data_IF_445772941346
#
_entry.id   IF_445772941346
#
_cell.length_a   1.000
_cell.length_b   1.000
_cell.length_c   1.000
_cell.angle_alpha   90.00
_cell.angle_beta   90.00
_cell.angle_gamma   90.00
#
_symmetry.space_group_name_H-M   'P 1'
#
loop_
_entity.id
_entity.type
_entity.pdbx_description
1 polymer ?
#
# COMPACT_ATOMS: atom_id res chain seq x y z
N UNK A 1 -64.44 -11.49 -28.33
CA UNK A 1 -64.08 -12.61 -28.29
C UNK A 1 -62.10 -12.26 -28.53
N UNK A 2 -61.91 -11.95 -26.90
CA UNK A 2 -60.43 -12.44 -26.72
C UNK A 2 -59.09 -12.04 -27.49
N UNK A 3 -58.69 -10.86 -26.55
CA UNK A 3 -58.57 -10.35 -25.29
C UNK A 3 -58.33 -11.26 -24.09
N UNK A 4 -57.12 -11.68 -23.77
CA UNK A 4 -56.45 -12.26 -22.76
C UNK A 4 -55.18 -13.20 -23.11
N UNK A 5 -53.80 -12.96 -22.47
CA UNK A 5 -53.54 -13.05 -21.06
C UNK A 5 -52.20 -12.35 -21.06
N UNK A 6 -52.26 -11.29 -19.95
CA UNK A 6 -50.90 -11.26 -18.89
C UNK A 6 -51.39 -10.76 -18.00
N UNK A 7 -51.82 -10.85 -17.06
CA UNK A 7 -52.43 -10.08 -15.66
C UNK A 7 -51.50 -10.29 -14.52
N UNK A 8 -50.42 -8.87 -13.84
CA UNK A 8 -50.24 -9.03 -12.87
C UNK A 8 -49.15 -9.79 -12.61
N UNK A 9 -48.06 -8.99 -11.72
CA UNK A 9 -47.61 -9.33 -10.72
C UNK A 9 -47.04 -7.52 -10.56
N UNK A 10 -47.60 -7.20 -9.99
CA UNK A 10 -46.85 -5.53 -9.26
C UNK A 10 -47.07 -5.73 -7.68
N UNK A 11 -45.57 -6.36 -7.85
CA UNK A 11 -45.02 -6.26 -6.52
C UNK A 11 -44.41 -5.01 -6.36
N UNK A 12 -45.28 -3.95 -5.29
CA UNK A 12 -45.43 -2.92 -4.36
C UNK A 12 -44.06 -3.58 -3.75
N UNK A 13 -42.66 -3.43 -3.72
CA UNK A 13 -41.62 -3.20 -2.61
C UNK A 13 -41.42 -1.73 -2.75
N UNK A 14 -42.23 -1.06 -1.62
CA UNK A 14 -42.28 -0.01 -0.72
C UNK A 14 -41.03 -0.34 0.06
N UNK A 15 -39.44 0.32 -0.31
CA UNK A 15 -38.30 0.15 0.61
C UNK A 15 -38.75 1.42 1.13
N UNK A 16 -39.28 1.00 2.56
CA UNK A 16 -39.14 2.06 3.81
C UNK A 16 -37.98 2.51 3.80
N UNK A 17 -37.27 3.34 3.64
CA UNK A 17 -36.28 4.04 4.51
C UNK A 17 -35.83 4.19 6.13
N UNK A 18 -35.79 2.82 6.54
CA UNK A 18 -35.74 2.70 7.72
C UNK A 18 -34.09 3.61 8.45
N UNK A 19 -34.28 4.42 8.71
CA UNK A 19 -32.69 5.23 9.17
C UNK A 19 -32.06 3.80 10.44
N UNK A 20 -31.24 3.39 9.67
CA UNK A 20 -30.59 2.25 10.60
C UNK A 20 -30.10 3.12 11.81
N UNK A 21 -30.42 2.52 13.17
CA UNK A 21 -30.02 3.13 14.60
C UNK A 21 -28.92 2.91 14.38
N UNK A 22 -27.93 4.18 14.74
CA UNK A 22 -26.61 3.66 14.91
C UNK A 22 -26.10 2.96 15.84
N UNK A 23 -25.15 1.79 14.95
CA UNK A 23 -24.63 0.08 15.63
C UNK A 23 -23.85 0.98 16.97
N UNK A 24 -24.83 0.08 18.07
CA UNK A 24 -24.06 0.84 19.44
C UNK A 24 -22.14 0.74 19.23
N UNK A 25 -21.78 1.84 19.44
CA UNK A 25 -20.25 2.02 19.67
C UNK A 25 -19.73 0.68 19.93
N UNK A 26 -18.77 -0.18 19.00
CA UNK A 26 -17.81 -0.87 19.98
C UNK A 26 -16.84 -0.50 20.57
N UNK A 27 -16.97 -0.75 21.36
CA UNK A 27 -15.87 -0.47 22.32
C UNK A 27 -14.51 -0.43 21.98
N UNK A 28 -13.56 0.47 22.77
CA UNK A 28 -12.34 0.82 22.06
C UNK A 28 -11.49 -0.54 21.80
N UNK A 29 -11.88 -0.98 20.80
CA UNK A 29 -11.49 -2.23 20.85
C UNK A 29 -9.74 -2.67 20.86
N UNK A 30 -9.62 -2.98 22.22
CA UNK A 30 -8.69 -3.61 22.59
C UNK A 30 -7.70 -4.41 21.56
N UNK A 31 -6.16 -4.37 21.32
CA UNK A 31 -5.56 -4.61 20.54
C UNK A 31 -5.90 -6.93 20.32
N UNK A 32 -5.57 -7.16 19.50
CA UNK A 32 -6.05 -8.25 19.31
C UNK A 32 -4.90 -9.15 19.90
N UNK A 33 -5.19 -9.99 21.04
CA UNK A 33 -4.08 -10.72 21.62
C UNK A 33 -3.15 -11.55 20.96
N UNK A 34 -4.26 -12.38 19.76
CA UNK A 34 -3.31 -13.23 18.62
C UNK A 34 -2.35 -12.18 17.64
N UNK A 35 -2.92 -11.42 17.67
CA UNK A 35 -2.31 -10.34 16.71
C UNK A 35 -0.98 -10.28 17.42
N UNK A 36 -1.20 -9.38 18.11
CA UNK A 36 0.22 -9.03 18.96
C UNK A 36 0.89 -10.32 19.14
N UNK A 37 0.62 -11.40 19.83
CA UNK A 37 1.58 -12.80 20.03
C UNK A 37 2.25 -12.54 18.02
N UNK A 38 1.37 -12.71 17.58
CA UNK A 38 1.62 -13.18 16.08
C UNK A 38 3.02 -12.22 15.66
N UNK A 39 2.77 -10.78 16.03
CA UNK A 39 3.49 -9.76 15.55
C UNK A 39 4.98 -9.76 16.34
N UNK A 40 5.44 -10.61 17.36
CA UNK A 40 6.35 -10.66 18.08
C UNK A 40 6.90 -12.17 17.37
N UNK A 41 6.19 -13.22 17.36
CA UNK A 41 7.33 -14.08 16.60
C UNK A 41 7.78 -13.40 15.06
N UNK A 42 7.86 -12.46 14.55
CA UNK A 42 8.61 -12.21 13.65
C UNK A 42 10.14 -11.80 14.12
N UNK A 43 10.99 -11.74 15.37
CA UNK A 43 11.92 -11.87 15.50
C UNK A 43 12.36 -13.09 15.94
N UNK A 44 11.84 -14.42 15.87
CA UNK A 44 12.03 -15.51 15.74
C UNK A 44 11.96 -15.73 15.03
N UNK A 45 11.13 -15.99 13.75
CA UNK A 45 10.99 -16.06 12.57
C UNK A 45 12.58 -15.84 11.69
N UNK A 46 13.26 -14.43 12.08
CA UNK A 46 14.33 -14.31 11.59
C UNK A 46 15.39 -14.58 11.81
N UNK A 47 15.36 -15.02 13.24
CA UNK A 47 16.34 -15.57 14.05
C UNK A 47 16.07 -16.82 13.34
N UNK A 48 15.59 -17.40 12.81
CA UNK A 48 15.40 -19.23 12.21
C UNK A 48 15.85 -19.02 11.11
N UNK A 49 14.98 -18.21 10.56
CA UNK A 49 15.68 -18.22 8.76
C UNK A 49 16.17 -16.74 8.48
N UNK A 50 17.57 -16.58 8.50
CA UNK A 50 18.75 -15.35 8.30
C UNK A 50 18.51 -15.29 6.88
N UNK A 51 17.66 -15.73 5.97
CA UNK A 51 18.24 -15.80 4.25
C UNK A 51 16.73 -14.61 4.56
N UNK A 52 15.67 -14.98 4.91
CA UNK A 52 14.28 -13.79 5.04
C UNK A 52 15.21 -12.45 5.06
N UNK A 53 15.41 -12.54 6.33
CA UNK A 53 15.87 -11.14 6.32
C UNK A 53 16.40 -10.29 6.20
N UNK A 54 18.12 -11.25 5.79
CA UNK A 54 18.59 -10.78 4.52
C UNK A 54 18.40 -10.63 3.28
N UNK A 55 17.26 -10.55 2.44
CA UNK A 55 16.73 -10.29 1.65
C UNK A 55 15.67 -9.33 1.27
N UNK A 56 15.31 -9.24 2.82
CA UNK A 56 14.29 -7.61 3.26
C UNK A 56 15.04 -6.71 3.22
N UNK A 57 16.47 -6.50 3.70
CA UNK A 57 17.26 -5.50 4.13
C UNK A 57 17.46 -5.35 2.91
N UNK A 58 18.10 -6.28 2.02
CA UNK A 58 19.32 -6.37 0.56
C UNK A 58 18.57 -5.48 -0.27
N UNK A 59 16.88 -5.59 -0.37
CA UNK A 59 16.68 -4.64 -1.47
C UNK A 59 16.19 -3.13 -1.41
N UNK A 60 16.99 -3.01 -2.80
CA UNK A 60 17.33 -1.21 -2.55
C UNK A 60 16.38 -0.17 -2.49
N UNK A 61 15.21 -0.61 -2.91
CA UNK A 61 13.86 0.43 -2.74
C UNK A 61 12.60 -0.50 -1.89
N UNK A 62 12.63 -0.77 -1.06
CA UNK A 62 12.14 -1.49 0.12
C UNK A 62 12.36 -0.23 1.38
N UNK A 63 12.98 0.76 1.17
CA UNK A 63 13.15 2.32 1.75
C UNK A 63 11.86 3.39 0.58
N UNK A 64 11.27 3.09 -0.46
CA UNK A 64 10.89 3.76 -0.95
C UNK A 64 11.77 4.80 -1.88
N UNK A 65 13.05 4.52 -1.92
CA UNK A 65 14.07 5.93 -2.52
C UNK A 65 14.93 6.47 -1.03
N UNK A 66 13.91 6.15 -0.13
CA UNK A 66 14.40 7.07 1.91
C UNK A 66 15.54 5.84 1.97
N UNK A 67 15.82 6.15 3.32
CA UNK A 67 16.85 5.33 4.23
C UNK A 67 15.51 4.18 4.77
N UNK A 68 15.92 2.68 5.21
CA UNK A 68 15.98 1.75 6.01
C UNK A 68 15.49 1.88 7.36
N UNK A 69 14.64 1.77 8.29
CA UNK A 69 14.07 1.58 9.35
C UNK A 69 12.88 0.47 9.62
N UNK A 70 13.64 -0.81 10.26
CA UNK A 70 13.14 -1.48 11.12
C UNK A 70 11.92 -1.29 12.34
N UNK A 71 12.47 -0.35 13.07
CA UNK A 71 11.51 0.10 13.80
C UNK A 71 10.68 1.33 13.10
N UNK A 72 10.56 2.12 12.52
CA UNK A 72 9.42 2.74 11.64
C UNK A 72 9.04 2.20 10.69
N UNK A 73 9.05 1.02 9.70
CA UNK A 73 8.23 0.18 9.00
C UNK A 73 7.22 -0.60 9.79
N UNK A 74 7.75 -0.84 11.30
CA UNK A 74 6.65 -1.62 12.26
C UNK A 74 5.93 -0.70 13.19
N UNK A 75 6.40 0.32 13.08
CA UNK A 75 5.45 1.57 14.19
C UNK A 75 4.81 3.02 13.37
N UNK A 76 4.18 2.54 12.46
CA UNK A 76 4.38 4.25 11.34
C UNK A 76 2.43 4.68 12.13
N UNK A 77 2.18 4.33 12.93
CA UNK A 77 1.19 4.88 13.63
C UNK A 77 1.89 4.73 15.30
N UNK A 78 2.52 4.64 15.84
CA UNK A 78 3.12 4.76 16.92
C UNK A 78 3.54 6.24 17.42
N UNK A 79 2.70 7.16 18.55
CA UNK A 79 3.60 8.33 18.99
C UNK A 79 4.40 8.42 20.19
N UNK A 80 4.88 6.85 20.64
CA UNK A 80 5.51 6.47 21.29
C UNK A 80 6.70 5.72 21.40
N UNK A 81 7.11 5.42 20.17
CA UNK A 81 7.86 4.39 19.95
C UNK A 81 8.79 4.73 19.57
N UNK A 82 10.08 4.90 21.14
CA UNK A 82 10.97 5.54 21.18
C UNK A 82 11.97 5.11 20.38
N UNK A 83 12.45 4.20 19.64
CA UNK A 83 13.67 3.78 18.60
C UNK A 83 12.84 4.51 17.23
N UNK A 84 11.79 4.11 16.71
CA UNK A 84 11.03 5.03 15.47
C UNK A 84 11.25 6.29 15.82
N UNK A 85 11.07 7.08 16.52
CA UNK A 85 11.22 8.59 16.57
C UNK A 85 12.51 8.71 16.51
N UNK A 86 13.36 7.93 17.33
CA UNK A 86 14.89 8.31 17.37
C UNK A 86 15.16 8.00 15.91
N UNK A 87 14.84 7.28 15.33
CA UNK A 87 14.99 7.00 13.69
C UNK A 87 14.96 7.67 12.91
N UNK A 88 13.83 8.79 13.38
CA UNK A 88 13.52 9.45 12.59
C UNK A 88 14.27 11.23 12.63
N UNK A 89 14.25 11.14 13.71
CA UNK A 89 15.31 12.38 14.44
C UNK A 89 16.33 12.28 13.12
N UNK A 90 17.12 11.28 13.72
CA UNK A 90 18.58 10.75 13.13
C UNK A 90 18.38 10.73 11.84
N UNK A 91 17.78 10.20 10.80
CA UNK A 91 17.87 10.06 9.34
C UNK A 91 17.39 10.64 8.40
N UNK A 92 15.98 11.76 9.56
CA UNK A 92 15.69 12.97 8.47
C UNK A 92 17.08 14.08 7.72
N UNK A 93 16.33 14.25 6.48
CA UNK A 93 17.23 15.26 6.07
C UNK A 93 16.93 16.27 5.75
N UNK A 94 17.65 17.69 5.25
CA UNK A 94 16.61 18.81 5.15
C UNK A 94 17.21 19.33 3.67
N UNK A 95 16.46 19.35 2.67
CA UNK A 95 16.95 19.52 1.33
C UNK A 95 16.72 20.85 0.81
N UNK A 96 17.03 22.13 0.70
CA UNK A 96 17.04 23.63 -0.01
C UNK A 96 16.89 23.29 -1.07
N UNK A 97 15.12 23.52 -1.95
CA UNK A 97 14.59 24.14 -3.38
C UNK A 97 14.48 25.39 -4.15
N UNK A 98 15.16 26.00 -3.55
CA UNK A 98 14.84 27.77 -3.36
C UNK A 98 14.22 27.96 -2.66
N UNK A 99 13.77 29.10 -3.28
CA UNK A 99 13.88 30.70 -1.66
C UNK A 99 12.49 29.76 -0.83
N UNK A 100 12.31 29.36 0.42
CA UNK A 100 11.21 28.96 1.02
C UNK A 100 11.02 27.84 0.54
N UNK A 101 11.20 26.98 0.21
CA UNK A 101 11.07 25.29 -0.62
C UNK A 101 12.37 24.76 -0.18
N UNK A 102 11.32 23.58 0.40
CA UNK A 102 12.45 22.56 1.22
C UNK A 102 11.60 20.78 1.22
N UNK A 103 12.29 20.21 1.22
CA UNK A 103 12.05 18.49 0.99
C UNK A 103 12.86 17.90 2.48
N UNK A 104 11.75 18.18 3.22
CA UNK A 104 12.28 17.15 4.34
C UNK A 104 12.27 15.61 3.88
N UNK A 105 13.51 14.92 3.69
CA UNK A 105 13.49 13.20 3.58
C UNK A 105 13.59 12.59 4.76
N UNK A 106 12.53 11.53 4.78
CA UNK A 106 12.51 10.59 5.90
C UNK A 106 12.93 9.24 5.36
N UNK A 107 13.40 8.20 6.74
CA UNK A 107 12.99 6.66 6.04
C UNK A 107 11.46 6.57 5.60
N UNK A 108 11.14 6.06 4.39
CA UNK A 108 10.12 5.71 3.81
C UNK A 108 9.39 6.70 3.15
N UNK A 109 9.06 8.19 3.91
CA UNK A 109 8.09 9.43 3.23
C UNK A 109 8.73 10.78 3.64
N UNK A 110 8.25 11.31 2.64
CA UNK A 110 8.89 12.68 2.25
C UNK A 110 8.03 14.34 2.69
N UNK A 111 7.99 15.24 2.87
CA UNK A 111 7.36 16.50 3.58
C UNK A 111 7.96 17.81 2.38
N UNK A 112 6.66 18.01 2.00
CA UNK A 112 7.19 19.53 1.02
C UNK A 112 7.06 20.58 1.95
N UNK A 113 7.54 21.74 2.30
CA UNK A 113 7.64 22.75 3.22
C UNK A 113 7.44 23.90 2.02
N UNK A 114 6.36 24.82 1.90
CA UNK A 114 6.60 26.11 1.59
C UNK A 114 6.72 26.84 2.49
N UNK A 115 7.52 28.00 2.80
CA UNK A 115 7.69 29.55 3.34
C UNK A 115 6.95 29.96 2.70
N UNK A 116 5.42 31.00 2.68
CA UNK A 116 4.72 32.05 2.45
C UNK A 116 4.98 33.21 3.25
N UNK A 117 4.51 34.50 2.81
CA UNK A 117 4.07 35.76 4.04
C UNK A 117 3.34 35.05 4.93
N UNK A 118 2.06 34.66 4.54
CA UNK A 118 0.86 33.77 5.37
C UNK A 118 1.52 32.97 6.74
N UNK A 119 2.33 32.17 6.57
CA UNK A 119 2.88 31.05 7.64
C UNK A 119 3.62 29.79 6.61
N UNK A 120 4.16 28.68 7.34
CA UNK A 120 4.57 27.46 6.43
C UNK A 120 3.15 26.60 6.01
N UNK A 121 3.20 26.39 4.43
CA UNK A 121 2.86 25.27 3.63
C UNK A 121 3.22 23.82 3.79
N UNK A 122 2.46 23.06 4.40
CA UNK A 122 3.08 21.59 4.34
C UNK A 122 2.09 20.78 3.30
N UNK A 123 2.57 20.04 2.54
CA UNK A 123 2.32 18.98 1.63
C UNK A 123 3.20 17.72 2.33
N UNK A 124 1.91 16.50 2.84
CA UNK A 124 2.13 15.83 4.30
C UNK A 124 2.76 16.18 5.26
N UNK A 125 2.85 15.32 6.16
CA UNK A 125 3.15 15.35 7.59
C UNK A 125 3.72 14.37 7.98
N UNK A 126 4.06 13.37 7.29
CA UNK A 126 5.31 11.86 7.72
C UNK A 126 4.06 10.90 8.48
N UNK A 127 4.82 10.01 9.10
CA UNK A 127 4.30 8.74 9.87
C UNK A 127 4.09 9.39 11.33
N UNK A 128 3.52 8.69 12.44
CA UNK A 128 2.97 9.41 13.79
C UNK A 128 4.90 9.46 14.24
N UNK A 129 5.38 8.43 14.75
CA UNK A 129 6.57 8.66 14.91
C UNK A 129 7.75 9.79 14.35
N UNK A 130 7.45 10.33 13.08
CA UNK A 130 7.95 11.59 13.06
C UNK A 130 7.65 13.06 13.10
N UNK A 131 6.29 13.13 14.15
CA UNK A 131 5.90 14.46 14.63
C UNK A 131 7.03 15.36 15.49
N UNK A 132 7.66 14.58 16.11
CA UNK A 132 8.48 15.27 16.85
C UNK A 132 10.12 16.22 15.98
N UNK A 133 10.47 15.46 15.29
CA UNK A 133 11.35 15.60 14.50
C UNK A 133 10.88 16.66 13.37
N UNK A 134 9.45 16.84 12.95
CA UNK A 134 9.18 17.73 12.16
C UNK A 134 8.42 18.93 12.94
N UNK A 135 8.17 18.81 13.94
CA UNK A 135 8.18 19.88 14.38
C UNK A 135 9.75 20.73 15.18
N UNK A 136 10.36 20.25 15.46
CA UNK A 136 11.60 20.58 15.49
C UNK A 136 12.29 21.19 14.79
N UNK A 137 12.08 20.78 13.34
CA UNK A 137 13.03 20.78 12.15
C UNK A 137 12.59 22.37 11.87
N UNK A 138 10.55 22.47 11.39
CA UNK A 138 9.75 23.96 11.08
C UNK A 138 10.42 24.91 12.04
N UNK A 139 10.38 24.94 13.57
CA UNK A 139 11.03 25.70 14.06
C UNK A 139 12.67 26.49 13.64
N UNK A 140 13.46 25.30 13.00
CA UNK A 140 14.75 25.86 12.77
C UNK A 140 14.69 26.69 11.72
N UNK A 141 13.61 26.38 10.92
CA UNK A 141 13.52 26.78 8.50
C UNK A 141 12.70 27.98 9.03
N UNK A 142 11.37 28.84 9.92
CA UNK A 142 10.64 29.70 10.37
C UNK A 142 10.30 29.56 11.62
N UNK A 143 10.09 31.18 11.69
CA UNK A 143 9.64 31.59 12.90
C UNK A 143 7.94 31.72 12.53
N UNK A 144 7.89 31.62 11.41
CA UNK A 144 6.02 31.76 11.24
C UNK A 144 5.24 30.60 11.70
N UNK A 145 3.85 30.37 11.34
CA UNK A 145 2.92 29.25 12.30
C UNK A 145 2.89 28.40 11.33
N UNK A 146 2.38 27.35 11.18
CA UNK A 146 1.67 26.44 10.10
C UNK A 146 0.66 26.77 9.87
N UNK A 147 0.46 27.45 8.46
CA UNK A 147 -0.86 27.80 8.27
C UNK A 147 -1.80 26.46 7.62
N UNK A 148 -0.93 25.95 6.91
CA UNK A 148 -2.37 24.91 5.94
C UNK A 148 -0.93 23.90 6.23
N UNK A 149 -1.66 22.38 6.14
CA UNK A 149 -0.98 21.30 5.99
C UNK A 149 -1.70 20.29 4.74
N UNK A 150 -1.66 20.23 3.74
CA UNK A 150 -2.25 19.67 2.81
C UNK A 150 -2.11 17.85 2.89
N UNK A 151 -2.70 16.96 3.37
CA UNK A 151 -2.72 15.84 3.25
C UNK A 151 -3.17 14.95 1.84
N UNK A 152 -2.26 14.38 1.24
CA UNK A 152 -2.45 14.06 0.12
C UNK A 152 -3.62 12.84 0.08
N UNK A 153 -3.10 12.25 0.92
CA UNK A 153 -4.27 10.64 1.04
C UNK A 153 -3.92 10.28 2.38
N UNK A 154 -4.72 8.83 2.22
CA UNK A 154 -5.15 8.21 3.90
C UNK A 154 -3.92 7.65 4.61
N UNK A 155 -2.60 7.01 3.60
CA UNK A 155 -2.02 6.47 4.48
C UNK A 155 -0.87 6.71 5.46
N UNK A 156 -0.30 6.03 6.62
CA UNK A 156 -0.16 6.18 7.60
C UNK A 156 0.90 7.47 7.95
N UNK A 157 1.92 7.16 6.60
CA UNK A 157 3.04 7.88 6.64
C UNK A 157 2.65 9.43 5.79
N UNK A 158 1.68 10.07 5.46
CA UNK A 158 1.31 11.08 4.57
C UNK A 158 0.62 11.90 5.91
N UNK A 159 -0.19 11.67 6.40
CA UNK A 159 -1.04 12.73 7.55
C UNK A 159 -0.26 12.45 9.52
N UNK A 160 0.29 11.08 9.67
CA UNK A 160 0.14 11.19 11.38
C UNK A 160 1.09 11.52 11.97
N UNK A 161 2.46 12.55 10.99
CA UNK A 161 2.90 13.17 12.15
C UNK A 161 2.46 14.65 12.52
N UNK A 162 1.50 14.58 12.03
CA UNK A 162 0.53 16.16 12.27
C UNK A 162 0.04 16.26 14.12
N UNK A 163 0.21 14.78 14.35
CA UNK A 163 -0.42 15.20 15.98
C UNK A 163 0.94 15.67 16.93
N UNK A 164 2.52 16.09 16.22
CA UNK A 164 2.58 16.45 17.46
C UNK A 164 2.70 18.30 17.23
N UNK A 165 2.34 18.69 15.79
CA UNK A 165 2.02 19.76 15.58
C UNK A 165 0.68 20.76 16.49
N UNK A 166 -0.23 20.10 16.40
CA UNK A 166 -1.17 19.79 16.69
C UNK A 166 -1.24 20.16 18.66
N UNK A 167 -0.82 19.01 18.93
CA UNK A 167 -0.33 19.12 20.83
C UNK A 167 0.34 20.03 21.05
N UNK A 168 1.23 20.90 20.01
CA UNK A 168 2.27 22.38 20.73
C UNK A 168 1.28 23.25 19.90
N UNK A 169 0.24 23.38 19.73
CA UNK A 169 -0.81 24.56 19.91
C UNK A 169 -0.67 25.30 18.55
N UNK A 170 -0.35 24.71 17.34
CA UNK A 170 -0.36 25.07 16.04
C UNK A 170 -1.82 24.88 15.97
N UNK A 171 -2.70 25.83 14.85
CA UNK A 171 -3.88 25.58 14.42
C UNK A 171 -3.76 25.64 12.91
N UNK A 172 -3.27 24.21 11.75
CA UNK A 172 -3.46 24.60 10.61
C UNK A 172 -4.79 24.35 10.04
N UNK A 173 -5.34 25.28 8.76
CA UNK A 173 -5.88 24.45 8.12
C UNK A 173 -5.45 22.95 7.44
N UNK A 174 -6.21 22.09 7.73
CA UNK A 174 -5.96 20.26 6.87
C UNK A 174 -6.78 20.08 5.78
N UNK A 175 -6.47 20.14 4.91
CA UNK A 175 -6.83 20.53 3.64
C UNK A 175 -7.01 18.47 2.94
N UNK A 176 -7.66 18.23 2.97
CA UNK A 176 -7.76 16.69 1.82
C UNK A 176 -8.81 16.51 1.01
N UNK A 177 -9.05 15.44 0.34
CA UNK A 177 -9.86 15.30 -0.40
C UNK A 177 -11.35 14.66 0.19
N UNK A 178 -12.63 14.70 -0.28
CA UNK A 178 -13.75 14.44 0.65
C UNK A 178 -13.63 12.43 0.52
N UNK A 179 -12.99 12.27 -0.23
CA UNK A 179 -12.98 10.28 -0.25
C UNK A 179 -11.81 9.74 0.59
N UNK A 180 -11.07 11.12 1.50
CA UNK A 180 -10.22 10.49 2.51
C UNK A 180 -10.76 9.67 3.70
N UNK A 181 -11.89 10.71 4.37
CA UNK A 181 -12.55 9.95 4.98
C UNK A 181 -13.72 8.77 5.13
N UNK A 182 -13.44 8.64 3.50
CA UNK A 182 -14.41 7.16 2.97
C UNK A 182 -13.13 5.91 3.27
N UNK A 183 -11.77 6.28 3.01
CA UNK A 183 -10.95 5.61 2.63
C UNK A 183 -10.22 5.09 4.70
N UNK A 184 -10.08 6.48 5.28
CA UNK A 184 -9.83 6.46 6.70
C UNK A 184 -10.57 5.35 7.08
N UNK A 185 -12.17 5.82 7.48
CA UNK A 185 -13.11 4.85 7.55
C UNK A 185 -13.19 3.30 7.85
N UNK A 186 -12.96 2.94 6.19
CA UNK A 186 -12.58 1.82 5.58
C UNK A 186 -11.31 1.17 6.49
N UNK A 187 -10.47 1.60 6.61
CA UNK A 187 -8.89 1.19 7.11
C UNK A 187 -9.13 0.98 8.79
N UNK A 188 -9.99 1.73 9.24
CA UNK A 188 -10.17 1.65 10.58
C UNK A 188 -11.14 0.71 11.20
N UNK A 189 -12.28 -0.14 10.34
CA UNK A 189 -13.28 -0.60 10.55
C UNK A 189 -12.52 -2.11 9.78
N UNK A 190 -11.56 -2.03 9.19
CA UNK A 190 -10.66 -2.90 8.95
C UNK A 190 -9.44 -3.32 9.42
N UNK A 191 -9.22 -2.85 10.59
CA UNK A 191 -7.55 -2.41 10.82
C UNK A 191 -6.82 -3.52 11.40
N UNK A 192 -7.92 -4.46 11.68
CA UNK A 192 -6.90 -5.95 12.29
C UNK A 192 -6.57 -6.60 10.81
N UNK A 193 -7.10 -6.16 9.68
CA UNK A 193 -6.82 -6.81 8.12
C UNK A 193 -6.40 -6.10 7.61
N UNK A 194 -6.65 -4.57 7.01
CA UNK A 194 -5.41 -4.19 6.43
C UNK A 194 -4.50 -3.71 6.82
N UNK A 195 -4.57 -2.82 8.07
CA UNK A 195 -3.55 -2.34 9.04
C UNK A 195 -2.06 -3.14 9.43
N UNK A 196 -2.87 -4.15 10.23
CA UNK A 196 -2.35 -4.91 11.21
C UNK A 196 -1.83 -6.10 10.32
N UNK A 197 -2.70 -6.77 9.61
CA UNK A 197 -1.78 -8.42 9.01
C UNK A 197 -1.43 -8.29 7.29
N UNK A 198 -2.13 -6.83 6.61
CA UNK A 198 -1.37 -6.51 5.10
C UNK A 198 -0.26 -6.15 5.51
N UNK A 199 -0.48 -4.39 6.29
CA UNK A 199 1.02 -3.33 5.96
C UNK A 199 2.15 -4.21 7.20
N UNK A 200 1.25 -5.43 7.88
CA UNK A 200 2.65 -5.71 9.43
C UNK A 200 2.42 -4.69 10.38
N UNK A 201 1.66 -3.87 10.84
CA UNK A 201 1.81 -2.87 11.84
C UNK A 201 1.65 -3.81 12.82
N UNK A 202 2.21 -2.71 13.78
CA UNK A 202 2.03 -3.42 15.35
C UNK A 202 0.24 -3.61 16.05
N UNK A 203 -0.23 -4.07 16.46
CA UNK A 203 -1.58 -4.19 16.58
C UNK A 203 -2.20 -3.38 17.84
N UNK A 204 -0.55 -2.50 18.52
CA UNK A 204 -1.05 -1.98 20.05
C UNK A 204 -1.40 -0.02 19.16
N UNK A 205 -0.93 -0.09 17.72
CA UNK A 205 -0.68 1.46 17.36
C UNK A 205 -1.59 1.91 16.72
N UNK A 206 -2.19 0.84 16.25
CA UNK A 206 -3.16 1.08 15.08
C UNK A 206 -4.55 1.74 15.20
N UNK A 207 -4.84 3.07 14.48
CA UNK A 207 -6.07 3.43 14.85
C UNK A 207 -7.23 2.62 14.39
N UNK A 208 -8.36 2.53 14.81
CA UNK A 208 -9.79 1.93 15.09
C UNK A 208 -10.86 2.51 15.46
N UNK A 209 -10.67 3.72 15.16
CA UNK A 209 -11.58 4.97 15.07
C UNK A 209 -11.28 6.06 14.26
N UNK A 210 -12.29 6.32 13.47
CA UNK A 210 -11.89 7.72 12.23
C UNK A 210 -10.88 8.71 13.36
N UNK A 211 -11.95 9.06 14.62
CA UNK A 211 -11.36 9.97 15.68
C UNK A 211 -9.93 9.65 15.68
N UNK A 212 -8.84 8.37 15.91
CA UNK A 212 -7.87 8.24 16.09
C UNK A 212 -6.59 8.55 15.41
N UNK A 213 -7.40 8.97 13.61
CA UNK A 213 -6.67 9.60 13.02
C UNK A 213 -6.53 11.42 12.77
N UNK A 214 -5.83 11.50 11.82
CA UNK A 214 -5.97 13.09 11.72
C UNK A 214 -7.17 13.42 10.68
N UNK A 215 -7.64 14.48 11.26
CA UNK A 215 -8.82 14.82 10.97
C UNK A 215 -8.64 16.52 10.03
N UNK A 216 -8.95 16.21 8.96
CA UNK A 216 -9.20 17.49 7.96
C UNK A 216 -10.46 18.22 8.90
N UNK A 217 -9.51 19.56 8.81
CA UNK A 217 -10.69 21.07 9.25
C UNK A 217 -11.31 21.29 8.02
N UNK A 218 -10.95 20.61 6.00
CA UNK A 218 -11.67 21.24 4.94
C UNK A 218 -11.57 20.03 4.14
N UNK A 219 -12.43 19.80 3.46
CA UNK A 219 -12.37 18.25 2.70
C UNK A 219 -12.69 19.49 1.01
N UNK A 220 -12.36 19.00 -0.33
CA UNK A 220 -12.86 19.02 -1.30
C UNK A 220 -13.01 17.75 -2.41
N UNK A 221 -13.84 18.41 -3.29
CA UNK A 221 -14.03 17.63 -4.10
C UNK A 221 -13.46 18.23 -5.64
N UNK A 222 -12.63 16.91 -6.78
CA UNK A 222 -12.09 17.43 -8.06
C UNK A 222 -10.88 18.72 -7.77
N UNK A 223 -11.10 19.81 -8.18
CA UNK A 223 -9.82 20.39 -8.08
C UNK A 223 -10.45 22.13 -7.24
N UNK A 224 -8.96 22.33 -5.99
CA UNK A 224 -9.05 23.64 -5.45
C UNK A 224 -7.97 24.25 -5.78
N UNK A 225 -8.37 25.28 -5.21
CA UNK A 225 -7.09 26.37 -5.58
C UNK A 225 -6.70 27.20 -4.37
N UNK A 226 -5.98 26.91 -3.83
CA UNK A 226 -5.30 27.94 -2.43
C UNK A 226 -4.80 29.17 -2.59
N UNK A 227 -5.20 30.20 -2.37
CA UNK A 227 -3.92 31.30 -2.14
C UNK A 227 -3.39 31.69 -0.69
N UNK A 228 -1.88 31.60 -1.16
CA UNK A 228 -1.62 31.38 0.84
C UNK A 228 0.02 32.82 0.31
N UNK A 229 -0.40 33.66 0.80
CA UNK A 229 0.91 34.63 0.39
C UNK A 229 0.95 35.15 -1.02
N UNK A 230 2.09 35.05 -1.60
CA UNK A 230 2.25 35.29 -3.17
C UNK A 230 2.21 33.80 -3.89
N UNK A 231 1.87 32.91 -3.20
CA UNK A 231 2.18 31.73 -3.97
C UNK A 231 0.32 30.77 -4.09
N UNK A 232 0.06 30.27 -5.41
CA UNK A 232 -1.03 29.82 -5.52
C UNK A 232 -0.83 28.33 -5.94
N UNK A 233 -1.24 27.68 -4.97
CA UNK A 233 -1.12 25.92 -4.76
C UNK A 233 -3.04 25.51 -5.57
N UNK A 234 -2.29 24.66 -6.71
CA UNK A 234 -3.63 24.01 -7.16
C UNK A 234 -3.65 22.22 -6.56
N UNK A 235 -4.65 22.21 -6.23
CA UNK A 235 -4.92 20.50 -5.46
C UNK A 235 -5.81 20.19 -6.24
N UNK A 236 -5.05 18.50 -7.07
CA UNK A 236 -5.92 18.43 -7.88
C UNK A 236 -6.29 16.91 -7.69
N UNK A 237 -7.57 16.49 -7.29
CA UNK A 237 -7.57 15.45 -6.94
C UNK A 237 -7.68 14.14 -8.21
N UNK A 238 -7.27 13.05 -8.18
CA UNK A 238 -7.11 12.30 -9.33
C UNK A 238 -6.75 11.06 -8.53
N UNK A 239 -7.72 9.81 -8.86
CA UNK A 239 -7.46 8.62 -8.34
C UNK A 239 -6.27 7.89 -8.75
N UNK A 240 -5.69 6.70 -7.72
CA UNK A 240 -4.05 7.02 -8.36
C UNK A 240 -3.69 5.30 -7.30
N UNK A 241 -2.73 5.68 -6.29
CA UNK A 241 -2.52 4.46 -5.37
C UNK A 241 -3.99 4.56 -4.38
N UNK A 242 -4.70 5.19 -3.81
CA UNK A 242 -5.61 4.93 -3.53
C UNK A 242 -6.64 6.06 -4.06
N UNK A 243 -8.02 5.74 -3.78
CA UNK A 243 -9.07 6.43 -4.00
C UNK A 243 -9.11 8.27 -4.23
N UNK A 244 -8.55 8.10 -2.58
CA UNK A 244 -8.31 9.29 -1.99
C UNK A 244 -7.35 10.76 -2.46
N UNK A 245 -6.36 9.86 -3.34
CA UNK A 245 -5.11 10.91 -3.35
C UNK A 245 -5.18 12.52 -4.42
N UNK A 246 -4.46 12.90 -4.04
CA UNK A 246 -4.62 14.72 -4.96
C UNK A 246 -2.93 14.81 -5.15
N UNK A 247 -3.08 15.37 -6.17
CA UNK A 247 -1.40 15.81 -6.56
C UNK A 247 -1.27 17.78 -6.11
N UNK A 248 0.00 18.15 -6.21
CA UNK A 248 -0.35 19.53 -5.87
C UNK A 248 0.69 20.77 -7.02
N UNK A 249 0.29 21.30 -7.68
CA UNK A 249 1.12 22.23 -8.58
C UNK A 249 1.17 23.63 -8.21
N UNK A 250 2.46 23.93 -7.63
CA UNK A 250 2.73 25.48 -7.41
C UNK A 250 3.25 26.34 -8.66
N UNK A 251 2.43 26.90 -9.46
CA UNK A 251 2.85 27.13 -10.90
C UNK A 251 3.74 28.28 -10.67
N UNK A 252 3.64 29.35 -9.48
CA UNK A 252 4.26 30.42 -9.19
C UNK A 252 5.65 29.82 -9.35
N UNK A 253 5.95 29.06 -8.22
CA UNK A 253 7.36 28.22 -8.17
C UNK A 253 8.10 27.10 -9.05
N UNK A 254 7.29 26.75 -10.67
CA UNK A 254 6.93 26.15 -11.47
C UNK A 254 7.77 24.43 -10.38
N UNK A 255 6.57 24.43 -9.70
CA UNK A 255 6.80 22.96 -8.87
C UNK A 255 5.32 22.07 -9.21
N UNK A 256 5.89 20.68 -9.14
CA UNK A 256 4.62 19.57 -8.81
C UNK A 256 4.97 19.00 -7.58
N UNK A 257 4.15 18.57 -6.40
CA UNK A 257 3.92 18.15 -5.46
C UNK A 257 3.48 16.80 -5.90
N UNK A 258 4.14 15.56 -6.56
CA UNK A 258 3.83 14.71 -7.16
C UNK A 258 2.76 13.25 -6.36
N UNK A 259 2.65 13.88 -4.85
CA UNK A 259 2.39 12.96 -3.85
C UNK A 259 2.97 10.89 -4.27
N UNK A 260 1.89 10.14 -3.98
CA UNK A 260 2.41 9.12 -4.71
C UNK A 260 2.48 8.31 -6.11
N UNK A 261 2.13 9.56 -6.84
CA UNK A 261 1.72 9.11 -8.02
C UNK A 261 3.14 8.74 -8.91
N UNK A 262 4.60 9.27 -8.55
CA UNK A 262 5.58 9.14 -8.78
C UNK A 262 6.04 8.23 -8.12
N UNK A 263 7.20 7.51 -8.23
CA UNK A 263 8.17 6.74 -7.41
C UNK A 263 9.01 6.18 -8.00
N UNK A 264 10.50 6.55 -6.93
CA UNK A 264 11.88 5.56 -7.85
C UNK A 264 11.98 4.38 -8.37
N UNK A 265 10.67 3.73 -8.75
CA UNK A 265 11.00 2.34 -9.19
C UNK A 265 9.77 2.19 -9.85
N UNK A 266 9.40 0.61 -10.10
CA UNK A 266 8.21 0.25 -10.62
C UNK A 266 6.66 0.63 -9.97
N UNK A 267 6.00 1.73 -10.25
CA UNK A 267 4.87 2.05 -9.33
C UNK A 267 4.22 1.21 -8.45
N UNK A 268 3.72 0.99 -7.70
CA UNK A 268 3.38 -0.06 -6.80
C UNK A 268 2.07 -0.13 -6.56
N UNK A 269 1.22 0.15 -8.47
CA UNK A 269 0.21 0.01 -8.57
C UNK A 269 -0.66 -1.56 -8.47
N UNK A 270 0.56 -2.43 -8.51
CA UNK A 270 0.42 -3.63 -8.25
C UNK A 270 0.57 -4.34 -7.30
N UNK A 271 0.16 -3.94 -5.94
CA UNK A 271 0.29 -4.19 -4.54
C UNK A 271 -0.88 -5.43 -4.41
N UNK A 272 -1.05 -6.22 -4.49
CA UNK A 272 -2.11 -7.74 -4.33
C UNK A 272 -2.41 -7.23 -2.83
N UNK A 273 -1.80 -6.95 -2.10
CA UNK A 273 -2.39 -6.90 -0.14
C UNK A 273 -3.42 -5.46 -0.41
N UNK A 274 -3.53 -4.42 -1.52
CA UNK A 274 -4.01 -3.44 -1.04
C UNK A 274 -5.61 -3.62 -1.40
N UNK A 275 -6.61 -2.41 -1.25
CA UNK A 275 -7.84 -2.35 -2.04
C UNK A 275 -7.21 -1.48 -3.23
N UNK A 276 -8.63 -1.70 -4.26
CA UNK A 276 -8.44 -0.69 -5.79
C UNK A 276 -7.59 -0.21 -5.87
N UNK A 277 -6.27 0.01 -6.86
CA UNK A 277 -5.60 0.60 -7.16
C UNK A 277 -6.24 1.54 -8.34
N UNK A 278 -5.76 2.66 -8.92
CA UNK A 278 -7.08 3.09 -10.19
C UNK A 278 -5.75 3.58 -10.96
N UNK A 279 -5.19 2.38 -12.44
CA UNK A 279 -4.48 2.20 -12.48
C UNK A 279 -4.28 3.16 -13.99
N UNK A 280 -5.73 3.34 -14.75
CA UNK A 280 -6.18 4.27 -15.64
C UNK A 280 -5.91 5.62 -15.39
N UNK A 281 -6.28 5.83 -13.86
CA UNK A 281 -6.43 7.33 -13.63
C UNK A 281 -5.44 7.47 -13.15
N UNK A 282 -4.54 6.51 -12.57
CA UNK A 282 -3.37 7.08 -11.97
C UNK A 282 -2.04 7.74 -13.50
N UNK A 283 -2.24 6.64 -14.72
CA UNK A 283 -1.64 6.97 -15.71
C UNK A 283 -1.80 8.31 -16.36
N UNK A 284 -3.45 8.73 -16.53
CA UNK A 284 -3.49 10.21 -16.83
C UNK A 284 -3.46 11.21 -15.82
N UNK A 285 -3.06 11.17 -13.93
CA UNK A 285 -2.93 11.96 -13.63
C UNK A 285 -1.12 12.42 -13.63
N UNK A 286 -0.55 11.76 -14.12
CA UNK A 286 0.87 11.51 -14.30
C UNK A 286 1.04 12.37 -15.36
N UNK A 287 0.20 12.63 -16.65
CA UNK A 287 0.54 13.13 -17.83
C UNK A 287 0.02 14.51 -17.54
N UNK A 288 -0.93 14.79 -16.82
CA UNK A 288 -1.88 15.60 -16.53
C UNK A 288 -0.81 16.50 -15.74
N UNK A 289 0.14 15.88 -14.60
CA UNK A 289 1.52 16.70 -13.95
C UNK A 289 2.25 17.02 -15.03
N UNK A 290 3.03 15.80 -16.34
CA UNK A 290 3.87 16.00 -17.07
C UNK A 290 3.34 17.75 -18.08
N UNK A 291 1.56 17.72 -18.25
CA UNK A 291 1.10 18.80 -19.31
C UNK A 291 1.69 20.20 -18.21
N UNK A 292 1.61 20.36 -17.20
CA UNK A 292 1.87 21.56 -15.99
C UNK A 292 3.20 22.19 -16.70
N UNK A 293 4.46 21.38 -16.99
CA UNK A 293 6.04 21.81 -17.47
C UNK A 293 6.40 21.70 -16.39
N UNK A 294 6.39 21.04 -15.17
CA UNK A 294 7.29 21.80 -14.06
C UNK A 294 8.56 21.63 -13.87
N UNK A 295 9.57 22.88 -13.86
CA UNK A 295 11.08 22.82 -13.44
C UNK A 295 11.74 21.59 -12.19
N UNK A 296 10.49 21.23 -11.41
CA UNK A 296 11.03 20.48 -10.33
C UNK A 296 9.54 19.59 -9.73
N UNK A 297 9.87 18.66 -9.41
CA UNK A 297 9.03 17.52 -8.81
C UNK A 297 9.85 16.86 -7.71
N UNK A 298 8.61 17.18 -6.64
CA UNK A 298 8.62 16.90 -4.93
C UNK A 298 7.67 15.21 -4.97
N UNK A 299 8.47 14.81 -4.95
CA UNK A 299 7.51 13.70 -4.68
C UNK A 299 7.33 13.24 -3.15
N UNK A 300 6.44 12.43 -2.77
CA UNK A 300 6.25 11.76 -1.41
C UNK A 300 7.64 10.52 -0.93
N UNK A 301 8.12 10.09 -2.17
CA UNK A 301 8.83 9.09 -1.87
C UNK A 301 10.22 9.21 -2.34
N UNK A 302 11.30 8.94 -2.22
CA UNK A 302 12.31 9.17 -3.04
C UNK A 302 13.15 10.69 -2.92
N UNK A 303 14.08 10.35 -3.62
CA UNK A 303 14.79 12.47 -4.08
C UNK A 303 14.01 13.21 -4.95
N UNK A 304 14.23 14.29 -4.57
CA UNK A 304 13.61 15.46 -5.75
C UNK A 304 14.33 14.91 -6.80
N UNK A 305 13.21 15.62 -8.13
CA UNK A 305 13.68 15.47 -9.53
C UNK A 305 13.85 16.95 -9.75
N UNK A 306 15.37 17.50 -10.06
CA UNK A 306 15.87 18.76 -9.79
C UNK A 306 15.51 19.28 -11.59
N UNK A 307 15.72 18.55 -12.30
CA UNK A 307 15.74 18.64 -14.04
C UNK A 307 14.49 18.81 -14.73
N UNK A 308 13.67 19.45 -15.43
CA UNK A 308 12.72 19.59 -15.97
C UNK A 308 12.40 18.18 -17.26
N UNK A 309 13.74 18.28 -17.78
CA UNK A 309 13.45 17.18 -18.97
C UNK A 309 13.49 15.78 -18.29
N UNK A 310 14.04 15.55 -17.24
CA UNK A 310 14.18 14.30 -16.03
C UNK A 310 12.68 14.40 -15.85
N UNK A 311 12.15 15.35 -15.05
CA UNK A 311 10.61 15.67 -14.71
C UNK A 311 9.80 14.50 -15.68
N UNK A 312 9.66 15.11 -16.87
CA UNK A 312 9.01 15.12 -18.22
C UNK A 312 8.94 13.57 -18.40
N UNK A 313 10.43 13.18 -18.73
CA UNK A 313 10.24 11.33 -19.41
C UNK A 313 9.87 10.78 -18.01
N UNK A 314 10.30 10.96 -17.05
CA UNK A 314 9.98 10.03 -15.49
C UNK A 314 8.40 10.32 -15.59
N UNK A 315 7.90 11.23 -15.53
CA UNK A 315 6.27 11.43 -15.54
C UNK A 315 5.64 10.19 -16.75
N UNK A 316 5.86 10.75 -17.97
CA UNK A 316 5.80 10.23 -19.40
C UNK A 316 5.82 8.74 -19.20
N UNK A 317 6.89 7.87 -18.81
CA UNK A 317 7.26 6.76 -18.82
C UNK A 317 6.72 5.84 -18.04
N UNK A 318 6.09 6.43 -16.81
CA UNK A 318 5.57 6.32 -16.03
C UNK A 318 4.13 5.44 -15.82
N UNK A 319 3.40 6.73 -16.70
CA UNK A 319 2.14 7.01 -17.46
C UNK A 319 1.99 5.51 -18.62
N UNK A 320 2.88 5.53 -19.57
CA UNK A 320 3.05 4.41 -20.67
C UNK A 320 2.97 3.17 -19.93
N UNK A 321 3.84 3.16 -18.67
CA UNK A 321 4.14 1.73 -18.13
C UNK A 321 2.21 1.60 -17.63
N UNK A 322 1.71 2.35 -17.24
CA UNK A 322 0.45 1.66 -16.24
C UNK A 322 -0.74 1.68 -17.31
N UNK A 323 -0.34 2.80 -18.87
CA UNK A 323 -1.42 2.63 -19.95
C UNK A 323 -1.07 1.15 -20.50
N UNK A 324 -0.12 0.84 -20.74
CA UNK A 324 0.12 -0.24 -21.57
C UNK A 324 -0.40 -1.82 -20.48
N UNK A 325 -0.40 -1.78 -19.62
CA UNK A 325 -1.06 -2.47 -18.60
C UNK A 325 -2.70 -2.18 -18.77
N UNK A 326 -3.14 -1.58 -18.99
CA UNK A 326 -4.62 -1.51 -18.63
C UNK A 326 -4.58 -2.31 -20.43
N UNK A 327 -3.84 -1.52 -21.63
CA UNK A 327 -3.76 -1.75 -22.37
C UNK A 327 -4.15 -3.16 -23.02
N UNK A 328 -2.95 -3.55 -22.55
CA UNK A 328 -2.86 -5.64 -22.72
C UNK A 328 -3.72 -6.57 -22.13
N UNK A 329 -4.57 -5.60 -20.59
CA UNK A 329 -5.13 -6.65 -19.81
C UNK A 329 -6.68 -6.59 -20.68
N UNK A 330 -6.91 -5.56 -20.93
CA UNK A 330 -8.35 -5.05 -22.09
C UNK A 330 -8.79 -6.10 -23.58
N UNK A 331 -7.58 -5.83 -24.21
CA UNK A 331 -7.14 -6.85 -25.17
C UNK A 331 -7.27 -8.28 -25.01
N UNK A 332 -6.50 -8.82 -23.85
CA UNK A 332 -6.37 -9.98 -23.04
C UNK A 332 -8.03 -10.63 -23.23
N UNK A 333 -8.81 -10.05 -22.42
CA UNK A 333 -10.24 -9.76 -22.38
C UNK A 333 -11.09 -9.63 -23.31
N UNK A 334 -11.01 -8.84 -24.06
CA UNK A 334 -12.13 -8.77 -25.12
C UNK A 334 -11.45 -9.86 -26.18
N UNK A 335 -10.11 -10.46 -26.45
CA UNK A 335 -9.83 -11.54 -26.47
C UNK A 335 -10.13 -13.32 -26.18
N UNK A 336 -11.23 -13.03 -25.25
CA UNK A 336 -11.56 -13.94 -24.05
C UNK A 336 -10.67 -15.00 -23.61
N UNK A 337 -9.22 -14.39 -23.07
CA UNK A 337 -8.20 -15.23 -22.77
C UNK A 337 -8.90 -15.50 -21.01
N UNK A 338 -8.58 -16.28 -20.22
CA UNK A 338 -8.54 -16.32 -18.81
C UNK A 338 -7.66 -15.34 -18.56
N UNK A 339 -7.88 -15.07 -17.30
CA UNK A 339 -7.11 -13.81 -16.34
C UNK A 339 -6.20 -14.37 -15.91
N UNK A 340 -5.46 -15.97 -15.58
CA UNK A 340 -4.16 -16.14 -15.60
C UNK A 340 -3.55 -16.24 -16.71
N UNK A 341 -3.98 -16.69 -18.10
CA UNK A 341 -3.20 -16.13 -19.61
C UNK A 341 -2.96 -14.75 -19.64
N UNK A 342 -3.83 -13.99 -19.40
CA UNK A 342 -3.74 -12.60 -19.44
C UNK A 342 -2.68 -11.87 -18.60
N UNK A 343 -2.60 -12.66 -17.36
CA UNK A 343 -1.01 -11.79 -16.48
C UNK A 343 0.06 -12.74 -16.42
N UNK A 344 0.29 -13.90 -17.34
CA UNK A 344 1.07 -14.79 -17.97
C UNK A 344 1.43 -14.13 -18.99
N UNK A 345 0.80 -13.41 -20.17
CA UNK A 345 1.26 -13.31 -20.92
C UNK A 345 1.56 -11.58 -21.20
N UNK A 346 1.34 -10.71 -20.07
CA UNK A 346 1.91 -9.15 -19.77
C UNK A 346 3.54 -8.68 -19.95
N UNK A 347 3.82 -8.24 -21.06
CA UNK A 347 4.96 -7.69 -20.40
C UNK A 347 5.46 -6.10 -20.62
N UNK A 348 6.21 -5.73 -19.69
CA UNK A 348 6.79 -4.47 -19.68
C UNK A 348 7.06 -4.10 -21.32
N UNK A 349 6.55 -3.07 -21.58
CA UNK A 349 7.30 -2.34 -23.15
C UNK A 349 8.24 -1.78 -23.18
N UNK A 350 9.07 -2.88 -24.11
CA UNK A 350 10.25 -3.06 -24.88
C UNK A 350 11.14 -1.51 -24.85
N UNK A 351 10.47 -0.08 -25.00
CA UNK A 351 11.21 0.94 -24.74
C UNK A 351 11.38 1.60 -23.14
N UNK A 352 10.76 0.41 -22.21
CA UNK A 352 11.02 0.85 -20.84
C UNK A 352 11.74 0.23 -20.33
N UNK A 353 12.07 -1.17 -21.12
CA UNK A 353 12.98 -2.31 -20.15
C UNK A 353 14.07 -1.91 -19.37
N UNK A 354 14.83 -2.34 -18.69
CA UNK A 354 15.76 -1.51 -18.21
C UNK A 354 16.42 -0.40 -17.39
N UNK A 355 15.42 0.22 -17.79
CA UNK A 355 14.80 1.73 -16.59
C UNK A 355 14.97 1.48 -15.18
N UNK A 356 15.89 2.43 -14.84
CA UNK A 356 16.44 2.05 -13.10
C UNK A 356 15.01 2.31 -12.38
N UNK A 357 13.90 3.28 -12.52
CA UNK A 357 12.44 3.82 -12.47
C UNK A 357 11.67 3.02 -12.84
N UNK A 358 11.72 1.57 -13.62
CA UNK A 358 11.30 0.33 -13.82
C UNK A 358 11.37 -1.05 -13.00
N UNK A 359 12.36 -0.50 -12.19
CA UNK A 359 12.77 -1.97 -11.42
C UNK A 359 12.14 -3.00 -10.92
N UNK A 360 11.27 -4.32 -11.06
CA UNK A 360 10.78 -5.27 -10.49
C UNK A 360 11.38 -5.26 -8.93
N UNK A 361 10.93 -4.20 -7.88
CA UNK A 361 11.54 -4.09 -6.60
C UNK A 361 10.47 -4.15 -5.82
N UNK A 362 9.49 -3.37 -6.05
CA UNK A 362 8.72 -3.47 -5.11
C UNK A 362 7.55 -4.33 -5.47
N UNK A 363 6.89 -4.43 -6.60
CA UNK A 363 5.69 -5.38 -7.19
C UNK A 363 6.49 -5.06 -8.60
N UNK A 364 5.82 -6.16 -9.48
CA UNK A 364 6.38 -6.40 -10.76
C UNK A 364 5.13 -5.82 -11.86
N UNK A 365 5.63 -5.92 -12.94
CA UNK A 365 4.49 -5.71 -13.66
C UNK A 365 3.35 -6.11 -13.94
N UNK A 366 3.47 -7.76 -13.93
CA UNK A 366 2.83 -8.51 -13.80
C UNK A 366 1.89 -8.23 -12.85
N UNK A 367 1.96 -8.25 -11.84
CA UNK A 367 1.06 -7.86 -10.92
C UNK A 367 0.45 -6.39 -10.64
N UNK A 368 0.75 -5.21 -11.78
CA UNK A 368 -0.18 -4.04 -12.24
C UNK A 368 -1.40 -4.78 -13.07
N UNK A 369 -0.64 -5.62 -13.85
CA UNK A 369 -2.16 -6.51 -14.66
C UNK A 369 -2.76 -6.68 -13.83
N UNK A 370 -2.83 -7.53 -12.52
CA UNK A 370 -3.65 -8.51 -11.48
C UNK A 370 -4.41 -7.24 -11.07
N UNK A 371 -4.03 -6.11 -11.02
CA UNK A 371 -4.61 -4.75 -9.98
C UNK A 371 -5.33 -4.38 -11.25
N UNK A 372 -5.80 -4.25 -12.59
CA UNK A 372 -5.93 -3.87 -13.65
C UNK A 372 -7.19 -4.90 -13.70
N UNK A 373 -6.80 -6.27 -13.95
CA UNK A 373 -7.81 -7.25 -14.07
C UNK A 373 -8.49 -7.32 -13.05
N UNK A 374 -8.45 -7.25 -11.56
CA UNK A 374 -9.54 -6.76 -10.65
C UNK A 374 -10.84 -5.55 -10.55
N UNK A 375 -9.94 -4.83 -11.43
CA UNK A 375 -10.75 -3.79 -11.90
C UNK A 375 -11.96 -3.84 -12.94
N UNK A 376 -11.70 -5.03 -14.11
CA UNK A 376 -12.27 -4.97 -15.12
C UNK A 376 -12.72 -5.87 -15.33
N UNK A 377 -12.20 -6.97 -14.79
CA UNK A 377 -12.54 -9.06 -15.21
C UNK A 377 -13.00 -9.07 -14.12
N UNK A 378 -13.38 -8.45 -12.72
CA UNK A 378 -14.35 -9.00 -11.82
C UNK A 378 -13.26 -9.93 -10.63
N UNK A 379 -13.87 -10.61 -10.29
CA UNK A 379 -13.26 -12.07 -9.01
C UNK A 379 -13.47 -13.38 -10.09
N UNK A 380 -14.78 -13.25 -10.71
CA UNK A 380 -14.80 -14.61 -12.23
C UNK A 380 -13.31 -15.31 -12.94
N UNK A 381 -13.10 -16.27 -13.02
CA UNK A 381 -11.71 -16.50 -13.39
C UNK A 381 -11.63 -17.16 -14.72
N UNK A 382 -13.41 -17.85 -15.63
CA UNK A 382 -12.89 -18.51 -16.11
C UNK A 382 -12.88 -20.40 -16.14
N UNK A 383 -12.75 -20.87 -14.85
CA UNK A 383 -12.70 -22.25 -14.48
C UNK A 383 -14.14 -22.35 -14.15
N UNK A 384 -14.57 -23.18 -14.83
CA UNK A 384 -16.29 -23.74 -14.45
C UNK A 384 -15.98 -24.46 -12.59
N UNK A 385 -15.09 -25.10 -12.42
CA UNK A 385 -14.79 -25.90 -11.14
C UNK A 385 -14.79 -25.00 -9.83
N UNK A 386 -14.30 -23.64 -10.20
CA UNK A 386 -14.31 -22.58 -9.26
C UNK A 386 -15.17 -21.50 -8.91
N UNK A 387 -16.12 -21.77 -9.75
CA UNK A 387 -17.11 -20.89 -9.70
C UNK A 387 -18.27 -21.23 -8.04
N UNK A 388 -18.10 -22.73 -7.55
CA UNK A 388 -18.80 -23.39 -6.40
C UNK A 388 -17.80 -24.44 -5.89
N UNK A 389 -16.44 -24.05 -5.66
CA UNK A 389 -15.06 -25.49 -5.27
C UNK A 389 -15.72 -25.88 -4.53
N UNK A 390 -14.89 -27.36 -4.33
CA UNK A 390 -14.63 -27.97 -3.17
C UNK A 390 -14.17 -27.22 -1.80
N UNK A 391 -14.46 -27.41 -0.72
CA UNK A 391 -13.71 -26.74 0.36
C UNK A 391 -12.10 -26.89 0.18
N UNK A 392 -10.68 -25.97 0.31
CA UNK A 392 -9.47 -26.03 0.04
C UNK A 392 -9.06 -27.21 1.53
N UNK A 393 -9.72 -27.07 2.33
CA UNK A 393 -9.37 -28.39 2.93
C UNK A 393 -9.50 -30.42 2.66
N UNK A 394 -11.23 -29.83 1.85
CA UNK A 394 -12.00 -31.40 1.41
C UNK A 394 -10.71 -31.63 -0.01
N UNK A 395 -10.06 -30.77 -1.15
CA UNK A 395 -9.74 -30.79 -2.28
C UNK A 395 -8.23 -31.52 -1.83
N UNK A 396 -7.28 -30.60 -0.76
CA UNK A 396 -6.05 -30.93 0.13
C UNK A 396 -6.10 -32.34 0.37
N UNK A 397 -7.04 -32.67 1.10
CA UNK A 397 -6.91 -34.59 1.67
C UNK A 397 -6.99 -35.28 0.80
N UNK A 398 -7.99 -35.02 -0.20
CA UNK A 398 -8.56 -36.07 -1.47
C UNK A 398 -6.64 -35.74 -2.14
N UNK A 399 -5.83 -34.98 -2.63
CA UNK A 399 -4.85 -34.91 -3.07
C UNK A 399 -3.53 -35.69 -2.39
N UNK A 400 -3.45 -35.33 -0.94
CA UNK A 400 -3.00 -36.28 -0.14
C UNK A 400 -3.03 -37.79 -0.39
N UNK A 401 -4.13 -38.18 -0.61
CA UNK A 401 -4.56 -39.43 -0.30
C UNK A 401 -4.46 -40.10 -1.61
N UNK A 402 -4.06 -39.20 -2.75
CA UNK A 402 -4.00 -39.81 -4.07
C UNK A 402 -2.35 -39.79 -4.01
N UNK A 403 -1.69 -38.92 -3.51
CA UNK A 403 -0.29 -39.49 -3.80
C UNK A 403 0.17 -40.63 -2.25
N UNK A 404 -0.49 -41.03 -1.65
CA UNK A 404 -0.16 -42.37 -1.44
C UNK A 404 -0.01 -41.78 0.72
N UNK A 405 -0.24 -40.49 0.57
CA UNK A 405 -0.45 -39.85 2.42
C UNK A 405 0.35 -39.15 2.30
N UNK A 406 0.46 -37.79 3.86
CA UNK A 406 1.42 -36.46 3.97
C UNK A 406 2.31 -36.85 3.73
N UNK A 407 3.28 -37.98 4.20
CA UNK A 407 4.56 -38.27 4.20
C UNK A 407 4.96 -38.16 2.86
N UNK A 408 4.21 -38.49 1.86
CA UNK A 408 5.02 -38.60 0.19
C UNK A 408 5.16 -37.27 -0.24
N UNK A 409 3.97 -36.44 0.40
CA UNK A 409 4.18 -34.73 -0.31
C UNK A 409 4.90 -34.48 0.46
N UNK A 410 5.20 -34.13 1.86
CA UNK A 410 6.34 -33.68 2.46
C UNK A 410 7.51 -33.81 2.09
N UNK A 411 8.34 -35.61 1.73
CA UNK A 411 9.17 -35.58 1.02
C UNK A 411 9.21 -35.24 -0.77
N UNK A 412 8.30 -34.91 -1.42
CA UNK A 412 8.26 -34.16 -2.37
C UNK A 412 9.04 -32.93 -2.19
N UNK A 413 7.93 -32.19 -1.08
CA UNK A 413 8.46 -30.42 -0.93
C UNK A 413 9.81 -30.74 -0.31
N UNK A 414 10.38 -31.17 0.06
CA UNK A 414 11.63 -31.11 0.42
C UNK A 414 12.86 -31.37 -0.76
N UNK A 415 12.37 -32.07 -1.50
CA UNK A 415 13.06 -32.34 -3.00
C UNK A 415 12.85 -31.26 -3.57
N UNK A 416 11.57 -30.93 -4.22
CA UNK A 416 11.55 -29.59 -5.18
C UNK A 416 11.96 -28.40 -4.05
N UNK A 417 12.01 -28.32 -2.76
CA UNK A 417 12.61 -27.08 -2.39
C UNK A 417 14.00 -26.46 -2.64
N UNK A 418 14.68 -27.00 -3.90
CA UNK A 418 15.87 -27.11 -3.88
C UNK A 418 15.92 -26.79 -5.30
N UNK A 419 15.26 -27.33 -6.20
CA UNK A 419 15.13 -27.02 -7.79
C UNK A 419 13.92 -26.31 -8.23
N UNK A 420 12.72 -26.23 -7.63
CA UNK A 420 11.87 -25.76 -7.56
C UNK A 420 10.72 -25.08 -6.67
N UNK A 421 11.36 -24.16 -6.25
CA UNK A 421 10.65 -23.83 -4.83
C UNK A 421 9.50 -22.61 -4.64
N UNK A 422 8.93 -22.85 -6.07
CA UNK A 422 7.62 -22.56 -6.06
C UNK A 422 6.67 -23.51 -5.89
N UNK A 423 6.50 -24.75 -6.86
CA UNK A 423 6.42 -25.68 -6.66
C UNK A 423 6.10 -26.29 -5.50
N UNK A 424 7.16 -25.97 -4.84
CA UNK A 424 7.52 -26.98 -3.52
C UNK A 424 6.76 -26.06 -2.36
N UNK A 425 6.23 -24.62 -2.42
CA UNK A 425 5.15 -23.81 -1.49
C UNK A 425 3.47 -24.07 -1.89
N UNK A 426 3.88 -24.70 -3.31
CA UNK A 426 2.21 -24.99 -4.02
C UNK A 426 1.57 -26.22 -2.78
N UNK A 427 2.78 -27.33 -3.23
CA UNK A 427 2.42 -28.91 -2.69
C UNK A 427 2.47 -28.06 -0.67
N UNK A 428 3.08 -27.68 -0.44
CA UNK A 428 3.12 -27.14 1.36
C UNK A 428 1.91 -26.33 1.37
N UNK A 429 1.01 -26.26 0.42
CA UNK A 429 -0.11 -25.60 0.65
C UNK A 429 -0.94 -26.60 1.31
N UNK A 430 -0.95 -27.73 -0.43
CA UNK A 430 -1.88 -28.69 0.14
C UNK A 430 -1.57 -29.45 1.30
N UNK A 431 -0.44 -29.63 1.64
CA UNK A 431 -0.14 -30.58 2.93
C UNK A 431 -0.55 -29.69 4.14
N UNK A 432 -0.01 -28.27 4.22
CA UNK A 432 -1.28 -27.76 5.47
C UNK A 432 -2.63 -27.63 5.14
N UNK A 433 -3.04 -27.59 4.46
CA UNK A 433 -4.74 -27.49 4.07
C UNK A 433 -5.17 -28.72 4.64
N UNK A 434 -4.83 -30.17 4.42
CA UNK A 434 -5.23 -31.26 4.21
C UNK A 434 -4.77 -31.74 6.18
N UNK A 435 -3.61 -31.27 6.56
CA UNK A 435 -3.33 -31.56 8.12
C UNK A 435 -2.74 -30.54 8.41
N UNK A 436 -3.48 -29.50 9.05
CA UNK A 436 -2.91 -27.89 9.62
C UNK A 436 -2.41 -27.95 11.00
N UNK A 437 -2.70 -29.19 11.83
CA UNK A 437 -2.00 -29.43 12.97
C UNK A 437 -0.99 -30.29 13.01
N UNK A 438 -0.61 -30.77 12.12
CA UNK A 438 0.46 -31.94 12.28
C UNK A 438 1.79 -30.91 12.19
N UNK A 439 2.56 -31.44 12.84
CA UNK A 439 3.81 -30.29 13.00
C UNK A 439 4.75 -30.65 11.92
N UNK A 440 4.89 -31.91 11.26
CA UNK A 440 6.17 -32.41 10.22
C UNK A 440 5.52 -31.38 9.16
N UNK A 441 3.86 -31.22 8.66
CA UNK A 441 3.71 -30.47 8.06
C UNK A 441 4.07 -29.15 7.94
N UNK A 442 3.42 -28.47 9.23
CA UNK A 442 3.95 -26.79 9.65
C UNK A 442 5.64 -27.02 9.73
N UNK A 443 6.45 -27.40 10.20
CA UNK A 443 7.56 -27.52 9.90
C UNK A 443 8.14 -27.72 8.17
N UNK A 444 7.54 -28.47 7.34
CA UNK A 444 8.01 -28.36 5.79
C UNK A 444 7.73 -27.29 5.54
N UNK A 445 6.49 -26.96 5.55
CA UNK A 445 6.12 -25.69 5.07
C UNK A 445 6.53 -24.34 5.13
N UNK A 446 7.16 -24.21 6.69
CA UNK A 446 8.46 -22.95 6.98
C UNK A 446 8.92 -23.06 6.47
N UNK A 447 9.88 -24.34 6.40
CA UNK A 447 10.90 -24.77 5.21
C UNK A 447 11.16 -24.52 3.99
N UNK A 448 9.98 -24.58 3.29
CA UNK A 448 9.83 -24.82 2.02
C UNK A 448 9.89 -22.89 1.86
N UNK A 449 8.86 -22.34 2.57
CA UNK A 449 8.54 -21.02 2.30
C UNK A 449 9.89 -20.09 2.51
N UNK A 450 10.61 -20.54 3.20
CA UNK A 450 12.00 -19.49 3.41
C UNK A 450 12.86 -20.09 2.30
N UNK A 451 13.08 -21.38 1.76
CA UNK A 451 14.29 -21.88 0.40
C UNK A 451 13.46 -20.86 -0.65
N UNK A 452 12.23 -20.61 -0.67
CA UNK A 452 11.71 -19.67 -1.67
C UNK A 452 11.95 -18.46 -1.84
N UNK A 453 11.84 -17.71 -0.72
CA UNK A 453 12.84 -15.95 -0.45
C UNK A 453 14.29 -16.05 -0.69
N UNK A 454 14.38 -15.87 -1.66
CA UNK A 454 15.65 -15.57 -2.84
C UNK A 454 15.93 -14.46 -3.17
N UNK A 455 17.56 -14.08 -2.85
CA UNK A 455 17.75 -12.25 -3.47
C UNK A 455 17.19 -11.79 -4.78
N UNK A 456 16.75 -10.73 -5.33
CA UNK A 456 15.46 -9.94 -6.13
C UNK A 456 14.44 -10.44 -6.25
N UNK A 457 13.90 -10.54 -5.04
CA UNK A 457 12.64 -10.88 -4.99
C UNK A 457 11.99 -9.64 -4.41
N UNK A 458 10.84 -9.24 -5.25
CA UNK A 458 10.04 -8.03 -4.69
C UNK A 458 9.61 -8.02 -3.64
N UNK A 459 9.91 -6.97 -3.32
CA UNK A 459 9.33 -6.35 -1.43
C UNK A 459 7.90 -6.98 -1.19
N UNK A 460 6.82 -7.10 -2.11
CA UNK A 460 5.60 -7.12 -1.94
C UNK A 460 5.19 -8.85 -1.64
N UNK A 461 6.22 -9.70 -2.61
CA UNK A 461 6.25 -10.77 -2.87
C UNK A 461 6.69 -11.22 -1.10
N UNK A 462 7.95 -11.09 -1.07
CA UNK A 462 8.54 -11.03 0.27
C UNK A 462 7.23 -10.67 1.75
N UNK A 463 7.04 -9.59 1.46
CA UNK A 463 6.39 -9.93 2.54
C UNK A 463 4.86 -11.01 2.70
N UNK A 464 4.28 -10.96 1.52
CA UNK A 464 3.37 -12.16 1.47
C UNK A 464 3.85 -13.51 1.99
N UNK A 465 5.08 -14.14 2.22
CA UNK A 465 5.82 -14.85 2.39
C UNK A 465 5.97 -15.47 3.82
N UNK A 466 6.17 -13.50 4.08
CA UNK A 466 6.83 -13.57 5.51
C UNK A 466 5.48 -13.80 6.39
N UNK A 467 4.13 -13.32 6.36
CA UNK A 467 2.91 -13.10 6.41
C UNK A 467 2.21 -14.55 6.60
N UNK A 468 2.76 -15.57 5.37
CA UNK A 468 2.56 -16.99 5.63
C UNK A 468 3.10 -17.54 6.91
N UNK A 469 4.42 -17.52 6.70
CA UNK A 469 5.40 -18.27 7.49
C UNK A 469 5.19 -17.91 9.16
N UNK A 470 4.59 -16.36 9.56
CA UNK A 470 4.08 -15.99 10.74
C UNK A 470 2.91 -16.98 11.15
N UNK A 471 2.27 -17.17 10.32
CA UNK A 471 0.79 -17.75 10.76
C UNK A 471 1.69 -19.87 11.16
N UNK A 472 1.81 -20.13 10.38
CA UNK A 472 2.53 -21.47 10.26
C UNK A 472 3.28 -21.44 11.40
N UNK A 473 4.34 -20.95 11.64
CA UNK A 473 5.00 -20.68 13.01
C UNK A 473 4.02 -20.39 14.32
N UNK A 474 2.94 -19.82 14.43
CA UNK A 474 1.78 -19.44 15.44
C UNK A 474 1.35 -20.63 15.28
N UNK A 475 0.87 -21.81 14.78
CA UNK A 475 0.15 -22.43 14.53
C UNK A 475 0.88 -23.66 15.01
N UNK A 476 2.12 -23.87 14.79
CA UNK A 476 3.58 -25.47 14.88
C UNK A 476 3.62 -24.57 16.38
N UNK A 477 3.80 -23.36 16.94
CA UNK A 477 4.12 -23.49 18.23
C UNK A 477 2.47 -23.64 19.57
N UNK A 478 1.28 -23.27 18.57
CA UNK A 478 0.24 -23.24 19.60
C UNK A 478 0.24 -25.24 19.91
N UNK A 479 0.57 -26.37 18.64
CA UNK A 479 0.57 -27.72 18.83
C UNK A 479 1.73 -28.47 19.47
N UNK A 480 2.83 -27.50 19.77
CA UNK A 480 3.96 -28.32 20.50
C UNK A 480 3.95 -27.26 21.82
N UNK A 481 2.95 -26.72 22.13
CA UNK A 481 2.36 -26.36 23.97
C UNK A 481 1.34 -27.02 24.16
#
# INVERSE_FOLDING_TARGET
MIQRFFQTAALTLGITLSAHAAGTAADSAKPDSQAVKKFELRKELMQQYPNVLKTLTSNANAGFGGEQSTAIANHMYSRTNAEAIADARAKMTVEPHGKGTWLLRMPYVNIAVFETREGLVLVDAGYAPAGPALLETLRKLSSKPVNTIIITHHHADHGFGAWSLLEAGEKPRIITTQEYLAEMDLDTRTANYSIVQLNSQDPRDVPRKLTDAILPTETFTGQKTLKIGDDEFVLTHARGESADQLWVNVATRKIVVSADYWQPFLLNAGNGKRRQRHVAEWAQALRDMAATKPDLLLPMHGPALTNAAEVQDKLLASANMLSSAVDQVIDGLNADKRPDEIVAAVQLPENLRGRKDMAETYVRFKNVASMVLKEYGGWWNGIPSEWDPASRATFSKQMVAMAGGVQNVNDQIKLLSKSDPALACQLADIAYFAEPTNQDVLQTALDAYALRVQPGMPTQELTVYIQHMLTLKSQLKTVTQ
#
